data_IF_236486831718
#
_entry.id   IF_236486831718
#
_cell.length_a   1.000
_cell.length_b   1.000
_cell.length_c   1.000
_cell.angle_alpha   90.00
_cell.angle_beta   90.00
_cell.angle_gamma   90.00
#
_symmetry.space_group_name_H-M   'P 1'
#
loop_
_entity.id
_entity.type
_entity.pdbx_description
1 polymer ?
#
# COMPACT_ATOMS: atom_id res chain seq x y z
N UNK A 1 17.33 24.17 24.68
CA UNK A 1 17.00 22.90 25.59
C UNK A 1 16.54 21.70 25.05
N UNK A 2 17.05 21.28 25.12
CA UNK A 2 16.68 19.50 24.28
C UNK A 2 15.84 18.98 24.36
N UNK A 3 15.38 18.80 23.31
CA UNK A 3 13.95 18.17 22.64
C UNK A 3 14.07 16.80 23.82
N UNK A 4 13.18 16.57 24.80
CA UNK A 4 13.09 15.52 25.56
C UNK A 4 12.38 14.16 24.25
N UNK A 5 13.42 13.06 24.19
CA UNK A 5 13.45 12.08 23.64
C UNK A 5 12.21 11.09 24.40
N UNK A 6 11.03 11.38 24.14
CA UNK A 6 9.63 10.70 24.20
C UNK A 6 9.70 9.39 24.13
N UNK A 7 10.45 8.88 23.46
CA UNK A 7 10.73 7.54 23.37
C UNK A 7 12.09 6.57 22.74
N UNK A 8 12.49 5.75 23.57
CA UNK A 8 13.33 4.60 22.91
C UNK A 8 13.53 4.12 21.21
N UNK A 9 12.33 4.27 21.21
CA UNK A 9 11.79 3.49 19.37
C UNK A 9 12.34 4.86 18.39
N UNK A 10 12.83 4.64 17.30
CA UNK A 10 12.71 5.39 16.20
C UNK A 10 11.71 4.86 15.90
N UNK A 11 10.80 6.13 15.58
CA UNK A 11 9.25 6.48 15.05
C UNK A 11 9.48 6.38 13.68
N UNK A 12 10.36 6.56 12.83
CA UNK A 12 10.45 7.31 11.60
C UNK A 12 10.25 6.17 10.69
N UNK A 13 11.80 4.69 11.78
CA UNK A 13 11.64 3.79 10.81
C UNK A 13 10.16 2.88 10.75
N UNK A 14 9.45 2.41 12.09
CA UNK A 14 8.24 1.99 12.46
C UNK A 14 6.91 2.61 11.23
N UNK A 15 7.25 3.53 11.30
CA UNK A 15 6.23 4.25 10.25
C UNK A 15 6.18 3.72 8.81
N UNK A 16 7.68 3.78 8.21
CA UNK A 16 8.21 3.77 6.85
C UNK A 16 8.34 1.59 6.76
N UNK A 17 7.85 0.99 7.72
CA UNK A 17 8.09 -0.77 7.41
C UNK A 17 6.51 -0.99 6.51
N UNK A 18 5.53 -0.17 6.40
CA UNK A 18 4.48 0.11 5.23
C UNK A 18 3.68 -1.62 5.93
N UNK A 19 3.33 -1.79 6.98
CA UNK A 19 3.08 -3.43 7.16
C UNK A 19 1.40 -3.42 6.77
N UNK A 20 1.32 -4.22 6.38
CA UNK A 20 -0.28 -4.37 5.28
C UNK A 20 -0.91 -5.93 5.83
N UNK A 21 -2.55 -6.09 6.28
CA UNK A 21 -3.06 -7.06 5.80
C UNK A 21 -2.21 -8.14 4.89
N UNK A 22 -2.31 -9.27 4.90
CA UNK A 22 -1.92 -10.44 4.27
C UNK A 22 -0.51 -10.56 4.49
N UNK A 23 0.20 -9.52 4.95
CA UNK A 23 1.84 -9.69 4.81
C UNK A 23 1.95 -10.98 6.28
N UNK A 24 3.15 -12.01 5.69
CA UNK A 24 4.02 -12.49 6.71
C UNK A 24 4.90 -11.63 7.26
N UNK A 25 4.95 -11.65 8.27
CA UNK A 25 5.82 -10.67 9.14
C UNK A 25 6.51 -11.43 10.18
N UNK A 26 8.03 -11.35 10.20
CA UNK A 26 8.39 -11.74 11.36
C UNK A 26 8.83 -10.77 12.45
N UNK A 27 8.66 -10.99 13.77
CA UNK A 27 8.90 -9.99 14.89
C UNK A 27 9.87 -10.39 16.32
N UNK A 28 10.55 -9.75 16.13
CA UNK A 28 11.65 -10.19 17.04
C UNK A 28 11.31 -9.45 18.24
N UNK A 29 10.87 -10.05 19.54
CA UNK A 29 10.81 -9.82 20.80
C UNK A 29 11.19 -9.76 21.65
N UNK A 30 11.95 -8.56 22.63
CA UNK A 30 12.25 -8.83 23.51
C UNK A 30 11.39 -9.58 24.89
N UNK A 31 12.32 -10.83 25.53
CA UNK A 31 11.59 -11.11 26.55
C UNK A 31 12.83 -11.25 27.79
N UNK A 32 12.62 -10.52 28.69
CA UNK A 32 13.15 -10.52 30.34
C UNK A 32 12.55 -11.65 31.14
N UNK A 33 13.51 -12.50 30.95
CA UNK A 33 13.55 -13.46 32.25
C UNK A 33 14.43 -13.85 33.47
N UNK A 34 14.13 -13.28 34.69
CA UNK A 34 15.22 -13.32 35.52
C UNK A 34 16.15 -12.41 35.55
N UNK A 35 15.95 -11.51 35.02
CA UNK A 35 17.18 -10.66 34.67
C UNK A 35 18.11 -11.05 33.54
N UNK A 36 17.88 -12.01 32.88
CA UNK A 36 18.05 -12.22 31.04
C UNK A 36 17.21 -11.74 29.98
N UNK A 37 17.62 -11.54 29.18
CA UNK A 37 16.93 -11.05 28.30
C UNK A 37 17.13 -11.82 27.15
N UNK A 38 16.24 -12.40 26.17
CA UNK A 38 16.36 -13.29 24.90
C UNK A 38 15.66 -12.81 24.24
N UNK A 39 16.14 -12.61 22.49
CA UNK A 39 14.93 -12.56 21.74
C UNK A 39 14.69 -13.62 20.95
N UNK A 40 13.36 -13.55 21.09
CA UNK A 40 12.42 -14.61 20.36
C UNK A 40 11.08 -14.16 19.56
N UNK A 41 11.36 -14.77 18.29
CA UNK A 41 11.20 -14.41 16.99
C UNK A 41 9.14 -14.88 16.85
N UNK A 42 8.33 -14.16 16.49
CA UNK A 42 7.31 -14.53 16.17
C UNK A 42 7.29 -14.36 14.79
N UNK A 43 6.57 -15.20 13.65
CA UNK A 43 6.57 -15.56 12.43
C UNK A 43 5.33 -15.52 12.46
N UNK A 44 4.31 -14.76 11.22
CA UNK A 44 3.21 -15.22 11.20
C UNK A 44 2.24 -14.11 10.20
N UNK A 45 1.66 -14.62 9.87
CA UNK A 45 0.30 -14.09 9.04
C UNK A 45 -0.53 -12.80 9.67
N UNK A 46 -0.31 -10.85 8.98
CA UNK A 46 -0.83 -10.12 9.68
C UNK A 46 -2.75 -10.21 9.17
N UNK A 47 -3.18 -10.44 10.26
CA UNK A 47 -4.92 -10.58 10.25
C UNK A 47 -5.10 -9.02 10.22
N UNK A 48 -4.85 -8.12 10.76
CA UNK A 48 -5.31 -6.74 10.94
C UNK A 48 -4.13 -5.79 11.32
N UNK A 49 -4.51 -4.53 10.85
CA UNK A 49 -3.59 -3.58 11.17
C UNK A 49 -4.56 -2.18 11.87
N UNK A 50 -4.86 -1.58 12.77
CA UNK A 50 -4.97 -1.05 13.53
C UNK A 50 -4.78 0.55 13.80
N UNK A 51 -5.96 1.80 14.36
CA UNK A 51 -4.35 2.71 14.22
C UNK A 51 -3.35 3.45 13.44
N UNK A 52 -3.56 2.39 12.21
CA UNK A 52 -2.58 2.76 11.18
C UNK A 52 -1.04 2.92 11.57
N UNK A 53 -0.70 4.69 11.61
CA UNK A 53 0.73 5.42 11.70
C UNK A 53 0.66 5.97 13.08
N UNK A 54 -0.52 6.15 13.47
CA UNK A 54 -0.93 6.86 15.52
C UNK A 54 0.26 6.08 16.40
N UNK A 55 0.53 6.89 17.71
CA UNK A 55 1.22 6.28 18.83
C UNK A 55 0.36 4.98 19.32
N UNK A 56 -0.69 4.70 18.86
CA UNK A 56 -1.52 3.30 19.37
C UNK A 56 -1.43 2.41 18.07
N UNK A 57 -1.01 2.27 17.36
CA UNK A 57 -0.76 1.57 16.20
C UNK A 57 -0.60 0.34 16.08
N UNK A 58 -1.45 -0.60 16.18
CA UNK A 58 -1.32 -1.61 16.53
C UNK A 58 -1.61 -2.91 15.20
N UNK A 59 -1.08 -3.98 15.13
CA UNK A 59 -0.99 -5.06 14.15
C UNK A 59 -1.41 -6.26 14.89
N UNK A 60 -2.04 -7.20 14.05
CA UNK A 60 -2.10 -8.61 14.66
C UNK A 60 -1.67 -9.58 14.06
N UNK A 61 -0.83 -10.30 14.39
CA UNK A 61 -0.30 -11.40 13.93
C UNK A 61 -0.86 -12.89 14.77
N UNK A 62 -1.15 -13.94 13.30
CA UNK A 62 -1.74 -15.63 13.19
C UNK A 62 -0.86 -16.33 12.67
N UNK A 63 -0.50 -17.30 13.80
CA UNK A 63 0.33 -18.67 13.29
C UNK A 63 -0.31 -19.56 14.11
N UNK A 64 -0.12 -20.93 13.15
CA UNK A 64 -0.46 -21.83 14.16
C UNK A 64 1.13 -22.86 14.57
N UNK A 65 1.15 -23.18 15.67
CA UNK A 65 2.13 -23.90 16.04
C UNK A 65 1.25 -24.86 16.52
N UNK A 66 2.08 -26.32 16.29
CA UNK A 66 1.68 -27.48 17.19
C UNK A 66 0.25 -27.86 17.03
N UNK A 67 -0.76 -27.81 16.38
CA UNK A 67 -2.41 -28.01 15.95
C UNK A 67 -3.09 -26.53 16.62
N UNK A 68 -2.12 -25.82 17.16
CA UNK A 68 -2.94 -24.44 18.26
C UNK A 68 -2.85 -23.05 16.83
N UNK A 69 -3.68 -22.67 16.98
CA UNK A 69 -3.93 -21.28 16.32
C UNK A 69 -2.98 -20.31 17.21
N UNK A 70 -2.29 -19.85 17.06
CA UNK A 70 -1.52 -18.64 18.12
C UNK A 70 -1.62 -17.16 17.46
N UNK A 71 -2.36 -16.37 18.46
CA UNK A 71 -2.81 -14.86 17.93
C UNK A 71 -1.92 -13.98 18.79
N UNK A 72 -1.11 -13.18 18.38
CA UNK A 72 -0.39 -12.29 19.30
C UNK A 72 -0.64 -10.88 18.30
N UNK A 73 -0.75 -9.67 19.75
CA UNK A 73 -1.09 -8.01 19.23
C UNK A 73 0.37 -7.30 19.41
N UNK A 74 0.49 -7.30 18.83
CA UNK A 74 2.12 -6.47 18.77
C UNK A 74 1.98 -4.54 18.54
N UNK A 75 2.04 -3.94 19.64
CA UNK A 75 1.95 -2.46 19.31
C UNK A 75 3.66 -2.01 18.03
N UNK A 76 3.04 -1.05 16.92
CA UNK A 76 4.13 -0.86 16.11
C UNK A 76 5.39 -0.46 16.85
N UNK A 77 5.29 0.61 17.80
CA UNK A 77 6.25 1.36 18.57
C UNK A 77 6.29 0.58 19.49
N UNK A 78 6.08 -0.39 20.42
CA UNK A 78 6.45 -1.09 21.51
C UNK A 78 8.18 -1.05 21.65
N UNK A 79 8.80 -0.83 22.46
CA UNK A 79 10.38 -1.00 23.46
C UNK A 79 10.36 -2.53 23.30
N UNK A 80 9.45 -3.52 23.58
CA UNK A 80 9.75 -4.46 23.63
C UNK A 80 10.12 -5.39 21.99
N UNK A 81 9.78 -4.64 21.19
CA UNK A 81 9.93 -5.27 19.59
C UNK A 81 11.30 -4.80 19.40
N UNK A 82 12.50 -5.73 19.31
CA UNK A 82 13.51 -5.14 18.40
C UNK A 82 13.63 -4.84 17.00
N UNK A 83 13.09 -5.77 16.29
CA UNK A 83 12.90 -6.20 14.61
C UNK A 83 11.32 -6.57 14.14
N UNK A 84 11.28 -5.51 13.20
CA UNK A 84 10.12 -6.13 12.48
C UNK A 84 10.76 -6.32 10.87
N UNK A 85 10.38 -7.68 10.19
CA UNK A 85 11.00 -8.35 8.88
C UNK A 85 9.24 -8.52 8.08
N UNK A 86 9.20 -8.23 6.97
CA UNK A 86 8.39 -8.60 6.32
C UNK A 86 9.38 -9.81 5.32
N UNK A 87 8.53 -11.07 5.55
CA UNK A 87 8.78 -11.94 5.35
C UNK A 87 8.33 -12.51 3.70
N UNK A 88 7.16 -11.86 3.29
CA UNK A 88 5.98 -11.96 2.24
C UNK A 88 5.01 -11.25 2.53
N UNK A 89 5.09 -10.28 0.85
CA UNK A 89 3.68 -9.97 0.98
C UNK A 89 2.75 -10.59 -0.07
N UNK A 90 1.37 -10.17 0.21
CA UNK A 90 0.62 -10.89 -0.60
C UNK A 90 -1.00 -10.31 -0.66
N UNK A 91 -1.65 -10.16 -2.04
CA UNK A 91 -2.49 -9.09 -1.99
C UNK A 91 -3.76 -9.87 -1.62
N UNK A 92 -4.20 -8.86 -0.46
CA UNK A 92 -5.74 -9.44 0.23
C UNK A 92 -6.70 -8.54 -0.32
N UNK A 93 -7.67 -9.19 -0.47
CA UNK A 93 -9.02 -8.15 -0.90
C UNK A 93 -9.76 -6.78 0.19
N UNK A 94 -9.32 -7.85 1.68
CA UNK A 94 -10.14 -7.34 2.85
C UNK A 94 -9.31 -6.55 3.68
N UNK A 95 -9.63 -5.60 4.64
CA UNK A 95 -8.70 -4.72 5.05
C UNK A 95 -8.31 -5.58 6.62
N UNK A 96 -9.50 -6.78 7.16
CA UNK A 96 -9.72 -7.27 8.12
C UNK A 96 -9.84 -8.99 7.50
N UNK A 97 -8.47 -9.77 8.15
CA UNK A 97 -8.75 -11.16 7.35
C UNK A 97 -9.20 -12.45 8.69
N UNK A 98 -10.40 -11.75 9.64
CA UNK A 98 -10.56 -12.41 11.30
C UNK A 98 -11.32 -14.12 10.60
N UNK A 99 -11.95 -14.01 8.98
CA UNK A 99 -12.12 -15.00 7.99
C UNK A 99 -11.62 -16.11 8.58
N UNK A 100 -9.94 -15.90 8.46
CA UNK A 100 -9.02 -16.81 8.58
C UNK A 100 -8.52 -17.61 10.12
N UNK A 101 -9.33 -16.95 10.77
CA UNK A 101 -9.63 -18.04 12.27
C UNK A 101 -10.23 -19.06 12.11
N UNK A 102 -11.51 -19.09 11.14
CA UNK A 102 -12.50 -20.29 11.21
C UNK A 102 -12.42 -21.05 9.88
N UNK A 103 -11.18 -21.36 9.16
CA UNK A 103 -11.11 -21.62 7.78
C UNK A 103 -9.82 -23.02 8.17
N UNK A 104 -9.66 -23.84 7.79
CA UNK A 104 -8.97 -24.72 7.52
C UNK A 104 -7.60 -24.43 7.03
N UNK A 105 -6.77 -24.74 7.70
CA UNK A 105 -5.65 -24.15 6.84
C UNK A 105 -5.15 -24.65 5.18
N UNK A 106 -5.71 -25.74 4.79
CA UNK A 106 -5.92 -25.73 3.08
C UNK A 106 -6.77 -24.79 2.53
N UNK A 107 -7.59 -24.34 2.60
CA UNK A 107 -8.22 -23.17 2.42
C UNK A 107 -8.09 -22.27 2.41
N UNK A 108 -7.45 -21.72 3.94
CA UNK A 108 -6.19 -20.20 3.78
C UNK A 108 -5.13 -20.35 2.37
N UNK A 109 -4.56 -21.52 2.88
CA UNK A 109 -3.55 -21.49 1.75
C UNK A 109 -4.23 -21.45 0.34
N UNK A 110 -4.87 -21.70 -0.01
CA UNK A 110 -5.56 -21.40 -1.33
C UNK A 110 -6.43 -20.15 -1.50
N UNK A 111 -7.04 -19.37 -0.64
CA UNK A 111 -7.33 -18.24 -0.95
C UNK A 111 -6.01 -17.66 -1.08
N UNK A 112 -5.28 -17.90 -0.25
CA UNK A 112 -4.01 -16.74 -0.29
C UNK A 112 -3.31 -16.94 -1.51
N UNK A 113 -3.46 -18.50 -2.09
CA UNK A 113 -2.46 -18.96 -3.38
C UNK A 113 -3.14 -18.34 -4.81
N UNK A 114 -4.29 -17.62 -4.55
CA UNK A 114 -5.36 -17.14 -5.47
C UNK A 114 -5.02 -15.39 -5.80
N UNK A 115 -4.36 -15.06 -4.41
CA UNK A 115 -3.88 -13.81 -4.06
C UNK A 115 -2.81 -13.70 -5.09
N UNK A 116 -2.75 -12.77 -6.00
CA UNK A 116 -1.68 -12.12 -6.41
C UNK A 116 -0.24 -11.65 -5.53
N UNK A 117 0.94 -12.55 -5.98
CA UNK A 117 1.95 -12.03 -5.16
C UNK A 117 2.10 -10.93 -5.91
N UNK A 118 2.65 -9.92 -4.77
CA UNK A 118 3.52 -8.60 -5.35
C UNK A 118 4.76 -8.68 -4.91
N UNK A 119 5.73 -7.97 -5.51
CA UNK A 119 7.30 -7.72 -5.25
C UNK A 119 7.31 -6.53 -4.47
N UNK A 120 8.07 -7.02 -3.51
CA UNK A 120 8.00 -5.82 -2.21
C UNK A 120 8.93 -4.71 -2.29
N UNK A 121 9.08 -4.14 -4.17
CA UNK A 121 9.64 -3.29 -4.37
C UNK A 121 8.38 -2.63 -5.00
N UNK A 122 7.08 -3.23 -5.61
CA UNK A 122 5.87 -2.03 -6.04
C UNK A 122 5.13 -1.64 -5.80
N UNK A 123 5.75 -1.11 -4.51
CA UNK A 123 5.07 -0.36 -3.88
C UNK A 123 5.46 1.43 -3.14
N UNK A 124 7.08 1.21 -2.78
CA UNK A 124 8.32 2.04 -2.96
C UNK A 124 8.01 3.27 -3.94
N UNK A 125 7.65 2.68 -5.15
CA UNK A 125 7.58 3.21 -6.64
C UNK A 125 6.56 3.89 -6.33
N UNK A 126 5.26 3.77 -6.53
CA UNK A 126 3.81 4.50 -6.08
C UNK A 126 3.41 5.49 -5.18
N UNK A 127 4.52 5.34 -3.57
CA UNK A 127 4.55 6.31 -3.31
C UNK A 127 5.51 7.92 -3.33
N UNK A 128 6.45 7.17 -4.59
CA UNK A 128 7.68 8.08 -4.69
C UNK A 128 7.11 8.89 -6.07
N UNK A 129 6.03 8.02 -6.85
CA UNK A 129 5.60 9.01 -7.84
C UNK A 129 4.20 9.90 -7.60
N UNK A 130 3.50 9.28 -6.73
CA UNK A 130 2.51 10.23 -5.89
C UNK A 130 3.17 11.59 -4.91
N UNK A 131 4.46 11.50 -4.93
CA UNK A 131 4.86 12.73 -4.17
C UNK A 131 5.56 13.32 -5.85
N UNK A 132 5.91 12.69 -6.55
CA UNK A 132 6.41 13.82 -8.15
C UNK A 132 5.28 14.43 -8.38
N UNK A 133 3.94 13.84 -8.44
CA UNK A 133 3.11 14.05 -9.35
C UNK A 133 2.18 15.03 -8.64
N UNK A 134 2.39 15.58 -7.16
CA UNK A 134 2.49 16.38 -6.56
C UNK A 134 2.70 17.92 -6.47
N UNK A 135 4.02 17.47 -6.94
CA UNK A 135 5.06 18.71 -6.95
C UNK A 135 5.40 19.39 -7.80
N UNK A 136 4.37 18.82 -9.34
CA UNK A 136 4.37 19.40 -10.30
C UNK A 136 3.14 19.98 -10.89
N UNK A 137 2.04 19.71 -9.45
CA UNK A 137 0.75 20.27 -9.50
C UNK A 137 1.08 21.84 -8.98
N UNK A 138 1.75 22.23 -7.61
CA UNK A 138 1.93 23.19 -6.93
C UNK A 138 2.58 23.72 -7.74
N UNK A 139 3.49 23.77 -9.00
CA UNK A 139 4.28 24.80 -9.32
C UNK A 139 3.32 25.03 -10.85
N UNK A 140 2.36 24.58 -10.91
CA UNK A 140 1.05 25.27 -12.08
C UNK A 140 0.12 26.47 -11.36
N UNK A 141 -0.09 26.20 -10.36
CA UNK A 141 -1.50 27.22 -9.66
C UNK A 141 -1.11 28.63 -9.59
N UNK A 142 0.03 29.21 -9.57
CA UNK A 142 1.11 30.54 -9.14
C UNK A 142 0.56 31.69 -10.49
N UNK A 143 1.10 30.64 -11.80
CA UNK A 143 1.01 31.39 -12.65
C UNK A 143 -0.40 32.01 -13.81
N UNK A 144 -1.27 32.67 -12.89
CA UNK A 144 -2.43 32.61 -13.99
C UNK A 144 -3.07 34.31 -13.05
N UNK A 145 -2.13 35.15 -13.17
CA UNK A 145 -3.33 36.28 -12.81
C UNK A 145 -2.22 37.55 -13.61
N UNK A 146 -3.30 38.71 -14.48
CA UNK A 146 -2.77 39.90 -14.77
C UNK A 146 -2.41 40.13 -16.38
N UNK A 147 -3.17 40.12 -17.36
CA UNK A 147 -3.58 41.41 -18.13
C UNK A 147 -4.87 40.97 -19.71
N UNK A 148 -5.20 41.82 -19.83
CA UNK A 148 -6.53 42.15 -20.63
C UNK A 148 -5.98 43.95 -20.79
N UNK A 149 -6.64 44.77 -21.96
CA UNK A 149 -6.86 44.24 -23.37
C UNK A 149 -6.58 45.16 -24.09
N UNK A 150 -6.14 44.46 -25.88
CA UNK A 150 -6.83 45.28 -27.08
C UNK A 150 -7.70 45.11 -28.20
N UNK A 151 -8.55 45.47 -28.67
CA UNK A 151 -9.87 45.17 -29.51
C UNK A 151 -8.83 45.90 -31.16
N UNK A 152 -9.37 44.70 -32.10
CA UNK A 152 -9.54 45.44 -33.13
C UNK A 152 -10.54 44.55 -34.10
N UNK A 153 -11.60 45.18 -34.66
CA UNK A 153 -12.25 44.77 -35.75
C UNK A 153 -12.05 44.33 -37.31
N UNK A 154 -12.48 43.36 -38.38
CA UNK A 154 -12.15 43.45 -39.86
C UNK A 154 -12.73 41.76 -40.18
N UNK A 155 -13.40 42.42 -40.71
CA UNK A 155 -14.47 41.34 -41.42
C UNK A 155 -14.22 40.53 -42.63
N UNK A 156 -14.71 39.40 -42.85
CA UNK A 156 -15.60 38.80 -43.84
C UNK A 156 -14.14 38.09 -45.02
N UNK A 157 -14.92 36.66 -45.85
CA UNK A 157 -15.39 36.44 -46.75
C UNK A 157 -15.21 35.22 -46.72
N UNK A 158 -16.63 34.56 -47.15
CA UNK A 158 -16.74 32.97 -48.02
C UNK A 158 -15.90 33.23 -49.36
N UNK A 159 -15.65 32.08 -49.83
CA UNK A 159 -15.67 31.41 -50.77
C UNK A 159 -15.16 29.62 -50.80
N UNK A 160 -16.73 29.30 -51.33
CA UNK A 160 -16.63 27.74 -51.43
C UNK A 160 -15.78 27.06 -52.30
N UNK A 161 -14.98 25.46 -52.69
CA UNK A 161 -16.08 24.87 -53.40
C UNK A 161 -15.31 23.35 -52.95
N UNK A 162 -16.90 22.68 -53.53
CA UNK A 162 -16.98 21.26 -53.32
C UNK A 162 -15.78 20.11 -53.56
N UNK A 163 -15.81 19.22 -52.96
CA UNK A 163 -16.35 17.92 -53.53
C UNK A 163 -15.58 16.67 -52.56
N UNK A 164 -16.71 15.59 -52.72
CA UNK A 164 -16.64 14.29 -52.21
C UNK A 164 -17.22 13.32 -50.94
N UNK A 165 -18.27 13.66 -50.71
CA UNK A 165 -18.71 12.02 -50.32
C UNK A 165 -18.73 10.66 -51.22
N UNK A 166 -17.81 9.63 -50.28
CA UNK A 166 -18.39 8.18 -50.22
C UNK A 166 -17.26 7.81 -49.82
N UNK A 167 -16.73 6.77 -49.38
CA UNK A 167 -17.63 5.35 -49.04
C UNK A 167 -16.75 4.68 -48.12
N UNK A 168 -17.51 3.91 -47.27
CA UNK A 168 -17.21 2.44 -46.51
C UNK A 168 -16.09 1.93 -46.66
N UNK A 169 -15.40 0.92 -45.66
CA UNK A 169 -15.73 -0.66 -45.66
C UNK A 169 -16.24 -1.19 -44.67
N UNK A 170 -17.15 -2.05 -45.12
CA UNK A 170 -17.46 -3.09 -44.03
C UNK A 170 -16.72 -4.52 -44.44
N UNK A 171 -16.04 -5.29 -43.99
CA UNK A 171 -15.64 -6.92 -44.45
C UNK A 171 -16.04 -7.76 -43.02
N UNK A 172 -16.89 -8.68 -43.60
CA UNK A 172 -17.20 -9.82 -42.58
C UNK A 172 -16.64 -10.77 -42.62
N UNK A 173 -16.21 -11.45 -41.15
CA UNK A 173 -16.51 -12.98 -41.12
C UNK A 173 -15.48 -13.52 -41.96
N UNK A 174 -14.60 -14.32 -41.89
CA UNK A 174 -14.60 -15.98 -41.90
C UNK A 174 -14.09 -16.80 -40.77
N UNK A 175 -14.47 -17.93 -40.85
CA UNK A 175 -14.78 -19.22 -39.50
C UNK A 175 -14.19 -20.58 -40.29
N UNK A 176 -13.86 -21.00 -39.15
CA UNK A 176 -13.24 -22.48 -39.51
C UNK A 176 -12.05 -22.97 -40.14
N UNK A 177 -10.90 -23.51 -39.62
CA UNK A 177 -10.73 -24.54 -39.67
C UNK A 177 -10.48 -25.64 -38.36
#
# INVERSE_FOLDING_TARGET
MEAAVISPVNIEDRKNIGIKPGDTVRVWQKIQEKGKTRLQAFEGLVLARKHGNEAGGTFTVRRVTGGIGVEKIFPLYSPMIDKIEIVKRSKVRRAKLYHIRNKVTREIRRAMRRMQMVDLSTESDTEEKAKADVKEDETKEEGKAEAQPEENKGETQEVAEKVKEEETPKDEKEKKE
#
